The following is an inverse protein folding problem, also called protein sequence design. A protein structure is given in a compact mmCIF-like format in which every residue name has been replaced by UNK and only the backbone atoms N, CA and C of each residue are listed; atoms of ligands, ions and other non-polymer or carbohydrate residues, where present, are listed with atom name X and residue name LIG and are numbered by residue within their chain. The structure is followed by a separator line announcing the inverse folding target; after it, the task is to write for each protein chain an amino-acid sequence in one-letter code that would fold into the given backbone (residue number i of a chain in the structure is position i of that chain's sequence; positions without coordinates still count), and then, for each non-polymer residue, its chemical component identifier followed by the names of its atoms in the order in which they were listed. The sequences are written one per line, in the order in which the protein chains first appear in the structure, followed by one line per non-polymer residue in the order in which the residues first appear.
data_IF_842214874453
#
_entry.id   IF_842214874453
#
_cell.length_a   1.000
_cell.length_b   1.000
_cell.length_c   1.000
_cell.angle_alpha   90.00
_cell.angle_beta   90.00
_cell.angle_gamma   90.00
#
_symmetry.space_group_name_H-M   'P 1'
#
loop_
_entity.id
_entity.type
_entity.pdbx_description
1 polymer ?
#
# COMPACT_ATOMS: atom_id res chain seq x y z
N UNK A 1 20.46 13.59 -19.94
CA UNK A 1 19.68 12.81 -18.99
C UNK A 1 18.99 11.59 -19.45
N UNK A 2 19.06 10.49 -19.25
CA UNK A 2 17.74 9.43 -20.26
C UNK A 2 16.67 9.92 -18.56
N UNK A 3 15.62 9.80 -19.47
CA UNK A 3 14.36 10.00 -18.46
C UNK A 3 13.75 8.63 -17.84
N UNK A 4 13.52 8.53 -16.73
CA UNK A 4 12.85 6.85 -16.35
C UNK A 4 11.17 7.01 -17.01
N UNK A 5 10.93 5.64 -17.33
CA UNK A 5 9.46 5.54 -17.26
C UNK A 5 9.20 4.57 -16.43
N UNK A 6 7.59 4.33 -15.68
CA UNK A 6 6.97 3.26 -15.32
C UNK A 6 7.80 2.28 -15.39
N UNK A 7 7.63 1.60 -16.79
CA UNK A 7 8.43 0.08 -16.32
C UNK A 7 9.19 -0.51 -16.36
N UNK A 8 10.75 0.71 -16.10
CA UNK A 8 11.55 0.34 -15.69
C UNK A 8 11.77 0.66 -14.40
N UNK A 9 11.24 1.74 -13.29
CA UNK A 9 11.04 1.66 -12.42
C UNK A 9 10.61 0.49 -11.68
N UNK A 10 9.64 -0.24 -12.22
CA UNK A 10 8.32 -0.89 -11.67
C UNK A 10 9.39 -2.09 -11.27
N UNK A 11 10.08 -2.42 -12.34
CA UNK A 11 10.87 -3.56 -12.67
C UNK A 11 12.10 -3.94 -11.81
N UNK A 12 12.70 -2.66 -12.05
CA UNK A 12 14.12 -2.10 -10.85
C UNK A 12 13.11 -2.51 -9.42
N UNK A 13 12.11 -1.83 -8.95
CA UNK A 13 11.51 -1.56 -7.94
C UNK A 13 11.52 -3.16 -7.12
N UNK A 14 10.53 -4.00 -8.42
CA UNK A 14 10.35 -5.39 -7.76
C UNK A 14 11.26 -6.43 -7.37
N UNK A 15 12.38 -5.83 -8.14
CA UNK A 15 13.97 -6.40 -7.72
C UNK A 15 14.54 -6.60 -6.39
N UNK A 16 14.07 -4.95 -5.67
CA UNK A 16 14.71 -4.46 -4.64
C UNK A 16 13.25 -5.20 -3.62
N UNK A 17 12.16 -5.30 -3.83
CA UNK A 17 11.08 -5.35 -2.84
C UNK A 17 11.67 -7.00 -2.73
N UNK A 18 11.60 -7.65 -3.82
CA UNK A 18 12.11 -9.10 -3.87
C UNK A 18 12.69 -9.79 -2.56
N UNK A 19 13.63 -8.77 -2.73
CA UNK A 19 14.90 -9.29 -1.62
C UNK A 19 14.78 -9.01 -0.58
N UNK A 20 14.12 -7.72 -0.22
CA UNK A 20 13.60 -7.49 0.97
C UNK A 20 12.70 -8.78 1.87
N UNK A 21 11.67 -8.83 0.91
CA UNK A 21 10.84 -9.94 1.33
C UNK A 21 11.20 -11.37 1.64
N UNK A 22 12.51 -12.19 0.87
CA UNK A 22 13.68 -12.94 1.14
C UNK A 22 14.35 -12.98 2.66
N UNK A 23 14.45 -11.52 3.14
CA UNK A 23 14.51 -10.95 4.61
C UNK A 23 13.77 -11.42 5.20
N UNK A 24 12.73 -11.09 5.26
CA UNK A 24 11.57 -11.15 6.44
C UNK A 24 11.56 -12.65 6.52
N UNK A 25 11.52 -13.28 5.66
CA UNK A 25 10.62 -14.89 5.60
C UNK A 25 12.13 -15.55 5.98
N UNK A 26 12.92 -15.29 5.63
CA UNK A 26 14.59 -15.89 6.97
C UNK A 26 14.16 -15.51 8.18
N UNK A 27 13.58 -13.98 8.54
CA UNK A 27 13.73 -13.75 10.05
C UNK A 27 12.45 -14.72 10.48
N UNK A 28 11.67 -15.55 9.83
CA UNK A 28 10.82 -15.71 10.13
C UNK A 28 9.09 -15.48 10.21
N UNK A 29 8.88 -14.00 9.64
CA UNK A 29 7.84 -13.27 9.21
C UNK A 29 6.94 -13.78 7.95
N UNK A 30 5.81 -14.02 8.58
CA UNK A 30 5.25 -14.08 7.22
C UNK A 30 4.96 -12.64 6.44
N UNK A 31 5.55 -12.61 5.37
CA UNK A 31 5.24 -11.19 4.37
C UNK A 31 4.75 -11.34 2.72
N UNK A 32 4.53 -10.71 2.86
CA UNK A 32 3.50 -11.00 0.59
C UNK A 32 4.09 -9.47 0.35
N UNK A 33 3.99 -9.68 -1.16
CA UNK A 33 3.95 -8.28 -1.89
C UNK A 33 2.71 -8.35 -2.64
N UNK A 34 2.18 -7.49 -2.55
CA UNK A 34 1.13 -7.09 -3.70
C UNK A 34 1.30 -6.02 -4.37
N UNK A 35 1.10 -6.23 -5.97
CA UNK A 35 1.15 -5.42 -7.60
C UNK A 35 -0.16 -5.07 -7.54
N UNK A 36 -0.34 -3.52 -8.06
CA UNK A 36 -1.61 -2.96 -8.04
C UNK A 36 -2.65 -3.39 -7.04
N UNK A 37 -2.31 -3.40 -5.79
CA UNK A 37 -3.37 -3.79 -4.36
C UNK A 37 -4.64 -2.53 -4.55
N UNK A 38 -6.12 -2.90 -4.91
CA UNK A 38 -7.04 -2.05 -4.85
C UNK A 38 -7.20 -1.54 -3.34
N UNK A 39 -7.45 -0.20 -3.43
CA UNK A 39 -7.53 0.71 -2.27
C UNK A 39 -9.26 1.64 -2.60
N UNK A 40 -9.66 1.03 -1.39
CA UNK A 40 -11.27 1.90 -1.45
C UNK A 40 -12.23 1.19 -2.55
N UNK A 41 -12.35 0.11 -2.44
CA UNK A 41 -13.06 -0.93 -3.58
C UNK A 41 -11.93 -1.00 -4.90
N UNK A 42 -11.07 -0.44 -4.82
CA UNK A 42 -10.59 -0.57 -6.25
C UNK A 42 -10.88 0.98 -6.89
N UNK A 43 -10.92 2.24 -6.02
CA UNK A 43 -11.06 3.80 -6.57
C UNK A 43 -9.41 4.02 -6.94
N UNK A 44 -8.76 4.01 -6.63
CA UNK A 44 -7.39 3.77 -6.44
C UNK A 44 -6.52 2.14 -6.55
N UNK A 45 -5.43 2.54 -6.93
CA UNK A 45 -4.23 0.91 -6.89
C UNK A 45 -2.87 1.65 -6.35
N UNK A 46 -2.33 1.21 -5.39
CA UNK A 46 -0.55 1.13 -4.97
C UNK A 46 -0.09 0.58 -5.97
N UNK A 47 0.76 1.08 -6.12
CA UNK A 47 1.78 0.18 -7.28
C UNK A 47 2.17 -1.36 -6.89
N UNK A 48 2.89 -0.90 -5.46
CA UNK A 48 3.34 -1.96 -4.43
C UNK A 48 3.14 -1.96 -3.06
N UNK A 49 2.38 -3.07 -2.64
CA UNK A 49 2.43 -2.68 -1.14
C UNK A 49 2.78 -4.14 -0.57
N UNK A 50 3.96 -3.85 0.74
CA UNK A 50 4.39 -4.59 1.48
C UNK A 50 3.34 -5.34 2.67
N UNK A 51 3.34 -6.54 2.96
CA UNK A 51 2.58 -6.63 4.02
C UNK A 51 2.88 -7.92 4.95
N UNK A 52 3.15 -7.42 6.20
CA UNK A 52 4.35 -7.92 7.30
C UNK A 52 4.00 -7.72 8.83
N UNK A 53 2.66 -7.59 8.92
CA UNK A 53 2.30 -6.96 9.97
C UNK A 53 2.32 -5.93 10.36
N UNK A 54 2.84 -4.92 9.37
CA UNK A 54 2.83 -3.02 9.41
C UNK A 54 2.25 -3.38 7.30
N UNK A 55 1.53 -2.57 6.88
CA UNK A 55 1.14 -2.34 5.67
C UNK A 55 2.02 -1.20 4.91
N UNK A 56 3.12 -1.31 4.12
CA UNK A 56 3.76 -0.59 3.55
C UNK A 56 3.41 -0.26 1.92
N UNK A 57 3.33 1.21 1.52
CA UNK A 57 2.66 0.92 0.40
C UNK A 57 3.84 1.95 -0.58
N UNK A 58 4.00 1.57 -1.92
CA UNK A 58 5.04 2.27 -2.83
C UNK A 58 3.90 3.01 -3.76
N UNK A 59 4.08 4.24 -4.04
CA UNK A 59 3.56 4.59 -5.10
C UNK A 59 4.78 4.93 -6.27
N UNK A 60 4.51 4.85 -7.59
CA UNK A 60 5.31 5.18 -8.84
C UNK A 60 5.05 6.44 -9.10
N UNK A 61 6.11 7.42 -10.01
CA UNK A 61 5.73 8.33 -10.27
C UNK A 61 7.02 8.74 -11.45
N UNK A 62 7.05 8.13 -12.40
CA UNK A 62 8.22 8.17 -13.17
C UNK A 62 8.80 9.72 -13.86
N UNK A 63 9.82 9.92 -14.63
CA UNK A 63 9.86 10.98 -15.33
C UNK A 63 8.85 11.22 -16.24
N UNK A 64 8.53 10.22 -17.02
CA UNK A 64 7.35 10.54 -18.16
C UNK A 64 6.06 10.80 -17.33
N UNK A 65 5.32 10.70 -15.88
CA UNK A 65 3.84 10.75 -15.66
C UNK A 65 4.01 12.02 -15.76
N UNK A 66 2.37 12.07 -14.76
CA UNK A 66 2.18 13.37 -14.15
C UNK A 66 1.64 13.09 -12.75
N UNK A 67 1.62 14.53 -12.19
CA UNK A 67 1.30 14.51 -11.28
C UNK A 67 -0.21 14.74 -10.91
N UNK A 68 -0.99 14.88 -11.81
CA UNK A 68 -2.37 15.55 -11.69
C UNK A 68 -2.95 14.50 -10.35
N UNK A 69 -2.81 13.20 -10.58
CA UNK A 69 -4.01 12.18 -9.89
C UNK A 69 -2.94 12.35 -8.53
N UNK A 70 -1.71 12.36 -8.28
CA UNK A 70 -1.25 12.08 -7.08
C UNK A 70 -1.69 12.57 -5.62
N UNK A 71 -2.52 14.05 -5.82
CA UNK A 71 -3.07 14.83 -4.34
C UNK A 71 -4.30 13.62 -4.23
N UNK A 72 -5.07 12.93 -5.56
CA UNK A 72 -6.13 12.17 -4.73
C UNK A 72 -5.77 10.91 -4.22
N UNK A 73 -4.76 10.52 -4.65
CA UNK A 73 -4.05 8.97 -4.58
C UNK A 73 -3.41 9.17 -3.09
N UNK A 74 -2.92 10.10 -2.67
CA UNK A 74 -2.50 10.47 -1.59
C UNK A 74 -3.48 10.13 -0.28
N UNK A 75 -5.05 11.01 -0.66
CA UNK A 75 -5.75 10.99 0.14
C UNK A 75 -6.58 9.44 0.52
N UNK A 76 -6.32 8.46 -0.51
CA UNK A 76 -6.72 7.49 -0.32
C UNK A 76 -5.82 6.60 0.40
N UNK A 77 -4.46 7.00 -0.07
CA UNK A 77 -3.89 6.05 0.41
C UNK A 77 -3.38 6.09 1.97
N UNK A 78 -3.31 7.54 2.81
CA UNK A 78 -3.19 7.71 3.73
C UNK A 78 -4.57 7.48 4.71
N UNK A 79 -5.51 6.95 4.81
CA UNK A 79 -6.55 6.35 4.70
C UNK A 79 -6.31 4.94 5.28
N UNK A 80 -5.07 4.14 4.71
CA UNK A 80 -4.84 2.60 4.90
C UNK A 80 -3.43 1.98 5.36
N UNK A 81 -2.85 3.05 4.97
CA UNK A 81 -1.39 2.48 5.06
C UNK A 81 -0.28 2.92 6.32
N UNK A 82 0.46 1.65 7.16
CA UNK A 82 0.98 2.61 7.82
C UNK A 82 1.84 3.41 7.67
N UNK A 83 2.48 2.97 6.28
CA UNK A 83 4.04 3.48 6.09
C UNK A 83 3.34 4.18 4.26
N UNK A 84 4.17 4.95 3.89
CA UNK A 84 3.98 5.05 2.51
C UNK A 84 5.11 5.78 1.92
N UNK A 85 5.84 5.22 1.14
CA UNK A 85 7.05 5.82 -0.13
C UNK A 85 6.62 5.93 -1.29
N UNK A 86 6.89 7.09 -1.83
CA UNK A 86 7.09 7.57 -3.10
C UNK A 86 8.46 7.48 -3.81
N UNK A 87 8.13 6.45 -4.62
CA UNK A 87 9.08 6.62 -6.34
C UNK A 87 9.42 7.52 -7.16
N UNK A 88 10.15 8.15 -6.87
CA UNK A 88 9.65 9.32 -8.10
C UNK A 88 10.73 9.52 -8.62
N UNK A 89 10.22 9.94 -10.46
CA UNK A 89 11.82 10.38 -11.11
C UNK A 89 12.20 11.63 -10.85
N UNK A 90 13.59 11.96 -11.29
CA UNK A 90 14.01 13.48 -10.97
C UNK A 90 13.38 14.58 -11.30
N UNK A 91 12.85 14.54 -12.28
CA UNK A 91 11.90 15.75 -12.88
C UNK A 91 10.77 15.78 -11.87
N UNK A 92 10.34 15.16 -11.27
CA UNK A 92 9.24 15.61 -10.13
C UNK A 92 9.53 15.87 -9.02
N UNK A 93 10.65 15.12 -8.11
CA UNK A 93 11.07 15.28 -7.12
C UNK A 93 10.24 16.66 -6.53
N UNK A 94 11.08 17.90 -6.93
CA UNK A 94 10.58 18.65 -6.12
C UNK A 94 9.13 19.08 -6.04
N UNK A 95 8.65 18.99 -7.00
CA UNK A 95 6.66 19.49 -7.32
C UNK A 95 6.11 18.40 -6.34
N UNK A 96 6.71 16.93 -6.13
CA UNK A 96 5.97 16.01 -5.19
C UNK A 96 6.33 15.77 -3.99
N UNK A 97 7.68 16.58 -3.21
CA UNK A 97 7.88 16.66 -1.92
C UNK A 97 6.82 17.53 -1.85
N UNK A 98 6.04 18.83 -2.23
CA UNK A 98 4.74 19.63 -2.15
C UNK A 98 3.67 19.24 -1.82
N UNK A 99 3.31 17.94 -2.53
CA UNK A 99 2.41 16.78 -2.60
C UNK A 99 1.91 16.39 -1.51
N UNK A 100 2.81 15.50 -1.52
CA UNK A 100 2.75 13.97 -0.28
C UNK A 100 3.16 14.52 1.26
N UNK A 101 2.76 14.11 2.26
CA UNK A 101 2.57 14.93 3.31
C UNK A 101 4.50 14.24 3.73
N UNK A 102 4.59 15.23 5.34
CA UNK A 102 5.68 14.99 5.32
C UNK A 102 6.26 13.54 5.85
N UNK A 103 5.24 12.77 6.08
CA UNK A 103 5.55 11.47 6.98
C UNK A 103 5.61 10.48 5.58
N UNK A 104 5.30 10.53 4.64
CA UNK A 104 5.87 10.02 3.11
C UNK A 104 7.29 9.90 2.99
N UNK A 105 7.73 8.57 2.99
CA UNK A 105 9.29 8.83 2.55
C UNK A 105 8.91 8.94 1.53
N UNK A 106 10.42 8.98 0.87
CA UNK A 106 10.34 9.68 -0.98
C UNK A 106 11.78 8.94 -1.19
N UNK A 107 11.60 8.36 -2.27
CA UNK A 107 12.78 7.47 -2.99
C UNK A 107 12.91 8.25 -4.28
N UNK A 108 14.35 8.82 -4.80
CA UNK A 108 14.09 9.24 -6.12
C UNK A 108 15.16 8.10 -6.70
N UNK A 109 14.44 7.54 -7.94
CA UNK A 109 14.77 6.55 -9.31
C UNK A 109 15.32 7.61 -10.44
N UNK A 110 16.59 6.84 -10.79
CA UNK A 110 17.50 7.68 -11.94
C UNK A 110 18.28 6.43 -12.81
N UNK A 111 18.50 6.69 -14.08
CA UNK A 111 19.04 6.01 -14.83
C UNK A 111 20.43 6.37 -14.49
N UNK A 112 21.69 5.33 -14.42
CA UNK A 112 23.19 5.68 -14.35
C UNK A 112 23.43 5.36 -15.73
N UNK A 113 24.45 5.49 -15.64
CA UNK A 113 25.57 5.42 -17.09
C UNK A 113 25.45 4.20 -17.65
N UNK A 114 25.60 3.32 -17.22
CA UNK A 114 25.15 1.76 -17.45
C UNK A 114 23.57 1.38 -18.10
N UNK A 115 22.70 2.63 -17.67
CA UNK A 115 21.38 2.32 -18.12
C UNK A 115 20.97 1.47 -16.88
N UNK A 116 21.06 1.20 -15.82
CA UNK A 116 20.27 0.84 -14.95
C UNK A 116 19.51 1.88 -13.81
N UNK A 117 18.58 1.30 -13.44
CA UNK A 117 17.85 2.22 -12.24
C UNK A 117 18.40 2.09 -11.16
N UNK A 118 19.06 3.28 -10.39
CA UNK A 118 19.54 3.34 -9.44
C UNK A 118 18.28 4.04 -8.33
N UNK A 119 18.50 3.88 -6.99
CA UNK A 119 17.29 4.26 -5.99
C UNK A 119 17.88 4.96 -5.04
N UNK A 120 17.93 6.62 -4.85
CA UNK A 120 18.61 6.71 -3.53
C UNK A 120 16.98 7.42 -2.57
N UNK A 121 17.42 7.08 -1.64
CA UNK A 121 16.13 7.56 -0.68
C UNK A 121 16.60 9.32 -0.23
N UNK A 122 15.74 10.04 0.08
CA UNK A 122 15.77 11.28 0.09
C UNK A 122 15.44 11.43 1.73
N UNK A 123 13.90 10.84 1.70
CA UNK A 123 13.22 11.05 3.18
C UNK A 123 12.96 9.84 3.39
N UNK A 124 13.07 8.99 4.67
CA UNK A 124 12.50 7.85 5.09
C UNK A 124 10.71 8.16 5.65
N UNK A 125 10.52 7.01 5.71
CA UNK A 125 8.81 7.09 5.73
C UNK A 125 8.74 6.89 7.42
N UNK A 126 8.02 7.90 8.18
CA UNK A 126 7.27 7.59 9.35
C UNK A 126 6.18 6.90 9.53
N UNK A 127 6.06 6.41 10.31
CA UNK A 127 4.47 5.89 10.78
C UNK A 127 3.14 6.87 10.61
N UNK A 128 2.30 6.60 10.21
CA UNK A 128 0.83 7.15 9.65
C UNK A 128 0.04 7.36 10.77
N UNK A 129 -0.87 8.34 10.98
CA UNK A 129 -1.35 8.85 11.94
C UNK A 129 -3.22 8.85 11.73
N UNK A 130 -3.40 8.70 10.53
CA UNK A 130 -4.60 9.37 9.64
C UNK A 130 -5.43 8.65 8.93
N UNK A 131 -4.92 6.88 9.90
CA UNK A 131 -5.77 5.88 9.20
C UNK A 131 -7.15 5.39 9.72
N UNK A 132 -7.97 5.12 8.72
CA UNK A 132 -9.73 5.13 9.36
C UNK A 132 -9.82 3.62 9.00
N UNK A 133 -10.41 2.75 10.12
CA UNK A 133 -10.92 1.40 10.64
C UNK A 133 -11.61 0.72 8.75
N UNK A 134 -12.25 2.00 8.64
CA UNK A 134 -13.45 1.67 7.70
C UNK A 134 -12.54 1.65 6.34
N UNK A 135 -11.55 1.99 6.02
CA UNK A 135 -10.76 2.25 4.74
C UNK A 135 -9.75 1.01 4.89
N UNK A 136 -9.15 0.13 5.87
CA UNK A 136 -8.35 -0.65 6.15
C UNK A 136 -9.51 -2.14 5.94
N UNK A 137 -10.46 -2.26 6.50
CA UNK A 137 -11.75 -3.23 6.60
C UNK A 137 -12.23 -3.57 4.82
N UNK A 138 -11.79 -2.34 4.22
CA UNK A 138 -12.28 -2.28 2.22
C UNK A 138 -11.05 -2.73 1.84
N UNK A 139 -9.96 -2.96 1.91
CA UNK A 139 -9.34 -4.32 1.59
C UNK A 139 -9.65 -5.72 1.23
N UNK A 140 -10.06 -5.51 2.44
CA UNK A 140 -10.87 -6.98 2.09
C UNK A 140 -12.10 -7.22 0.73
N UNK A 141 -12.22 -8.64 0.34
CA UNK A 141 -13.42 -8.90 -0.24
C UNK A 141 -14.31 -8.97 0.52
N UNK A 142 -15.69 -8.92 -0.09
CA UNK A 142 -17.18 -9.07 0.64
C UNK A 142 -17.09 -10.36 1.58
N UNK A 143 -16.75 -11.71 0.84
CA UNK A 143 -16.37 -12.53 0.84
C UNK A 143 -15.53 -12.90 2.31
N UNK A 144 -14.16 -12.33 2.39
CA UNK A 144 -13.51 -12.59 3.21
C UNK A 144 -14.11 -11.90 4.44
N UNK A 145 -15.01 -10.63 4.21
CA UNK A 145 -15.09 -9.53 5.65
C UNK A 145 -16.25 -10.81 6.51
N UNK A 146 -17.14 -11.18 5.09
CA UNK A 146 -18.54 -11.92 5.90
C UNK A 146 -17.64 -13.28 6.57
N UNK A 147 -16.81 -13.95 6.11
CA UNK A 147 -16.12 -15.18 6.37
C UNK A 147 -15.34 -14.92 8.00
N UNK A 148 -15.02 -13.81 8.30
CA UNK A 148 -14.07 -13.62 9.31
C UNK A 148 -15.38 -13.24 10.19
N UNK A 149 -16.50 -12.41 9.90
CA UNK A 149 -17.44 -12.06 10.70
C UNK A 149 -17.95 -13.58 11.09
N UNK A 150 -18.54 -14.57 10.14
CA UNK A 150 -19.21 -15.82 10.39
C UNK A 150 -18.03 -16.56 11.77
N UNK A 151 -16.59 -16.83 11.58
CA UNK A 151 -15.87 -17.52 12.54
C UNK A 151 -16.13 -16.88 13.87
N UNK A 152 -16.22 -15.71 13.77
CA UNK A 152 -16.24 -14.77 15.26
C UNK A 152 -17.71 -15.00 15.60
N UNK A 153 -18.55 -15.66 15.21
CA UNK A 153 -20.19 -15.46 15.27
C UNK A 153 -20.98 -13.93 15.44
N UNK A 154 -20.48 -13.36 14.91
CA UNK A 154 -20.84 -12.14 14.37
C UNK A 154 -21.81 -11.62 13.13
N UNK A 155 -21.67 -12.60 12.19
CA UNK A 155 -22.72 -12.55 11.07
C UNK A 155 -23.66 -12.18 11.14
N UNK A 156 -25.17 -12.00 12.42
CA UNK A 156 -26.36 -11.95 12.05
C UNK A 156 -26.83 -10.80 11.98
N UNK A 157 -27.52 -10.81 11.21
CA UNK A 157 -28.61 -9.65 10.52
C UNK A 157 -27.64 -9.06 9.51
N UNK A 158 -26.42 -9.41 9.23
CA UNK A 158 -25.38 -8.59 7.93
C UNK A 158 -24.86 -9.35 7.08
N UNK A 159 -25.34 -10.98 7.46
CA UNK A 159 -24.98 -11.70 5.79
C UNK A 159 -25.55 -11.55 4.78
N UNK A 160 -26.77 -11.46 4.77
CA UNK A 160 -27.28 -10.69 3.56
C UNK A 160 -27.46 -9.54 2.80
N UNK A 161 -26.68 -8.23 3.62
CA UNK A 161 -26.49 -7.21 3.33
C UNK A 161 -25.72 -6.57 2.99
N UNK A 162 -25.46 -5.46 2.02
CA UNK A 162 -24.50 -4.72 1.87
C UNK A 162 -23.31 -5.11 1.80
N UNK A 163 -22.17 -4.86 0.66
CA UNK A 163 -20.20 -4.88 1.41
C UNK A 163 -20.38 -4.26 2.64
N UNK A 164 -20.87 -3.01 2.38
CA UNK A 164 -20.38 -1.53 3.50
C UNK A 164 -21.31 -2.24 4.97
N UNK A 165 -22.01 -2.46 4.77
CA UNK A 165 -22.89 -3.54 6.38
C UNK A 165 -21.71 -4.06 6.43
N UNK A 166 -21.32 -5.00 6.45
CA UNK A 166 -20.42 -5.84 6.39
C UNK A 166 -18.97 -5.09 7.31
N UNK A 167 -18.66 -4.57 6.50
CA UNK A 167 -17.35 -3.58 6.74
C UNK A 167 -17.55 -2.89 8.29
N UNK A 168 -18.81 -2.04 8.10
CA UNK A 168 -19.48 -2.03 9.68
C UNK A 168 -19.52 -2.64 10.62
N UNK A 169 -20.17 -3.68 10.38
CA UNK A 169 -19.71 -4.34 11.81
C UNK A 169 -18.58 -5.10 11.61
N UNK A 170 -17.45 -5.03 10.76
CA UNK A 170 -16.08 -5.93 11.04
C UNK A 170 -15.51 -4.74 12.04
N UNK A 171 -15.55 -3.12 11.85
CA UNK A 171 -15.36 -2.27 12.32
C UNK A 171 -15.97 -1.88 13.98
N UNK A 172 -16.99 -2.22 13.60
CA UNK A 172 -17.72 -1.98 14.92
C UNK A 172 -17.24 -3.24 16.54
N UNK A 173 -16.51 -4.65 15.61
CA UNK A 173 -16.34 -5.44 16.84
C UNK A 173 -14.85 -4.98 17.09
N UNK A 174 -14.09 -4.26 16.04
CA UNK A 174 -12.69 -4.61 16.36
C UNK A 174 -11.93 -2.87 16.72
N UNK A 175 -10.62 -3.44 17.20
CA UNK A 175 -9.60 -1.86 17.17
C UNK A 175 -8.83 -1.85 16.02
N UNK A 176 -8.30 -1.06 15.97
CA UNK A 176 -7.40 -0.63 14.65
C UNK A 176 -6.91 -1.53 14.97
N UNK A 177 -6.05 -1.58 15.35
CA UNK A 177 -5.04 -2.86 15.70
C UNK A 177 -5.10 -4.25 15.07
N UNK A 178 -6.03 -4.53 16.02
CA UNK A 178 -6.66 -5.94 15.91
C UNK A 178 -7.38 -6.27 14.56
N UNK A 179 -8.03 -4.99 13.61
CA UNK A 179 -8.60 -4.75 12.52
C UNK A 179 -7.41 -5.12 11.24
N UNK A 180 -6.25 -4.40 11.37
CA UNK A 180 -4.80 -4.59 10.48
C UNK A 180 -4.23 -6.08 11.07
N UNK A 181 -3.98 -6.87 11.89
CA UNK A 181 -4.09 -8.25 11.99
C UNK A 181 -4.55 -8.75 11.38
N UNK A 182 -6.20 -8.49 11.30
CA UNK A 182 -6.97 -9.87 10.47
C UNK A 182 -6.97 -9.67 9.20
N UNK A 183 -6.45 -8.05 8.30
CA UNK A 183 -7.17 -7.32 7.30
C UNK A 183 -5.01 -8.42 6.91
N UNK A 184 -4.53 -7.63 7.46
CA UNK A 184 -2.79 -8.36 6.88
C UNK A 184 -3.03 -10.17 6.87
N UNK A 185 -3.54 -10.60 7.83
CA UNK A 185 -3.44 -12.22 7.78
C UNK A 185 -4.25 -12.61 7.00
N UNK A 186 -5.32 -12.35 6.33
CA UNK A 186 -6.17 -12.81 5.17
C UNK A 186 -5.74 -12.62 3.46
N UNK A 187 -4.85 -11.18 3.70
CA UNK A 187 -4.30 -10.62 2.54
C UNK A 187 -3.40 -11.64 2.26
N UNK A 188 -2.64 -11.90 2.61
CA UNK A 188 -1.41 -13.00 3.12
C UNK A 188 -1.58 -14.07 2.49
N UNK A 189 -3.11 -14.42 2.84
CA UNK A 189 -3.26 -15.86 3.14
C UNK A 189 -3.99 -16.14 1.47
N UNK A 190 -3.93 -15.21 0.75
CA UNK A 190 -4.60 -15.45 -0.64
C UNK A 190 -3.81 -15.78 -1.34
N UNK A 191 -4.10 -16.85 -2.41
CA UNK A 191 -3.44 -17.70 -3.07
C UNK A 191 -3.76 -16.82 -4.68
#
# INVERSE_FOLDING_TARGET
MLLTNDKIIRTSLKKVLDKELEEYRKDGYKAEIFEELGVQHGASRIDFAIINGVMRGYEIKSDKDTLIRLPYQVKQFNAVFDKLILVVGKRHLYKAMHIVPEWWGIIIAKINTNGDVVFQTIREADYNKQQTKISIARLLWRSEALKILEERKKADGVRYKSRESIYERLVNISDINTLKEIVSTQLISRE
#
